data_IF_488312165440
#
_entry.id   IF_488312165440
#
_cell.length_a   1.000
_cell.length_b   1.000
_cell.length_c   1.000
_cell.angle_alpha   90.00
_cell.angle_beta   90.00
_cell.angle_gamma   90.00
#
_symmetry.space_group_name_H-M   'P 1'
#
loop_
_entity.id
_entity.type
_entity.pdbx_description
1 polymer ?
#
# COMPACT_ATOMS: atom_id res chain seq x y z
N UNK A 1 17.16 0.70 2.01
CA UNK A 1 16.47 0.98 0.66
C UNK A 1 14.78 -0.11 0.36
N UNK A 2 14.08 0.94 -0.17
CA UNK A 2 12.63 -0.12 -0.44
C UNK A 2 12.82 -0.63 -1.78
N UNK A 3 12.08 -1.48 -2.66
CA UNK A 3 12.59 -2.08 -3.26
C UNK A 3 11.40 -2.91 -3.78
N UNK A 4 10.85 -3.12 -4.54
CA UNK A 4 9.23 -3.45 -4.74
C UNK A 4 9.90 -4.72 -5.61
N UNK A 5 9.00 -6.30 -5.51
CA UNK A 5 9.37 -6.80 -6.60
C UNK A 5 7.74 -6.70 -7.13
N UNK A 6 7.14 -7.49 -7.95
CA UNK A 6 6.35 -7.91 -8.47
C UNK A 6 4.82 -7.45 -7.23
N UNK A 7 4.27 -6.74 -7.38
CA UNK A 7 2.96 -6.19 -6.67
C UNK A 7 3.30 -5.87 -5.44
N UNK A 8 4.30 -5.41 -5.14
CA UNK A 8 4.93 -4.78 -3.48
C UNK A 8 5.77 -5.36 -3.03
N UNK A 9 6.18 -4.62 -1.68
CA UNK A 9 7.01 -4.52 -1.33
C UNK A 9 6.97 -5.63 0.63
N UNK A 10 8.15 -6.42 0.89
CA UNK A 10 8.36 -7.42 1.76
C UNK A 10 9.39 -7.51 1.95
N UNK A 11 9.41 -7.51 3.51
CA UNK A 11 10.66 -7.36 4.21
C UNK A 11 10.56 -7.63 6.10
N UNK A 12 11.56 -7.72 6.44
CA UNK A 12 11.35 -8.83 7.76
C UNK A 12 11.33 -7.73 8.64
N UNK A 13 10.24 -8.00 9.62
CA UNK A 13 9.69 -6.79 10.88
C UNK A 13 10.78 -6.71 11.54
N UNK A 14 11.08 -5.02 11.59
CA UNK A 14 12.11 -4.04 12.41
C UNK A 14 13.32 -4.12 11.75
N UNK A 15 13.57 -5.06 10.33
CA UNK A 15 14.89 -4.30 9.33
C UNK A 15 14.44 -3.49 8.36
N UNK A 16 13.71 -4.09 7.84
CA UNK A 16 13.10 -3.01 6.08
C UNK A 16 11.33 -2.60 6.41
N UNK A 17 10.92 -3.55 7.41
CA UNK A 17 9.69 -3.41 7.67
C UNK A 17 9.32 -2.53 8.98
N UNK A 18 10.26 -1.45 8.74
CA UNK A 18 9.59 -0.25 9.30
C UNK A 18 8.80 1.11 9.37
N UNK A 19 8.40 1.67 10.31
CA UNK A 19 7.58 2.92 10.54
C UNK A 19 7.88 3.59 8.95
N UNK A 20 8.99 3.97 9.29
CA UNK A 20 10.03 4.97 8.27
C UNK A 20 9.91 4.75 6.90
N UNK A 21 10.54 3.50 6.59
CA UNK A 21 9.87 3.29 5.34
C UNK A 21 8.62 2.83 4.79
N UNK A 22 7.75 2.37 5.84
CA UNK A 22 6.11 1.48 5.08
C UNK A 22 5.81 4.07 5.19
N UNK A 23 5.90 4.31 5.98
CA UNK A 23 5.77 5.84 6.11
C UNK A 23 6.20 6.64 4.09
N UNK A 24 7.57 6.10 3.92
CA UNK A 24 8.36 7.06 2.63
C UNK A 24 7.15 6.07 1.85
N UNK A 25 6.90 4.77 1.75
CA UNK A 25 6.34 4.12 0.60
C UNK A 25 4.97 5.35 0.56
N UNK A 26 4.06 5.23 1.69
CA UNK A 26 3.03 5.96 1.31
C UNK A 26 2.90 7.09 0.55
N UNK A 27 3.65 8.08 1.38
CA UNK A 27 4.49 9.48 0.87
C UNK A 27 4.38 9.34 -1.13
N UNK A 28 5.31 8.38 -1.05
CA UNK A 28 5.71 8.00 -2.93
C UNK A 28 4.35 7.94 -4.04
N UNK A 29 3.33 6.88 -3.03
CA UNK A 29 2.14 6.83 -3.58
C UNK A 29 1.44 8.14 -3.52
N UNK A 30 1.53 8.76 -2.75
CA UNK A 30 0.78 9.87 -2.33
C UNK A 30 0.82 11.09 -3.76
N UNK A 31 2.29 11.47 -3.87
CA UNK A 31 3.15 12.07 -4.68
C UNK A 31 2.33 11.68 -6.02
N UNK A 32 2.89 10.36 -6.53
CA UNK A 32 2.27 10.40 -7.83
C UNK A 32 0.79 9.90 -7.72
N UNK A 33 0.30 9.67 -7.35
CA UNK A 33 -1.38 10.03 -7.53
C UNK A 33 -1.50 11.80 -7.69
N UNK A 34 -1.27 12.78 -7.11
CA UNK A 34 -1.35 13.70 -7.53
C UNK A 34 -0.41 14.38 -8.73
N UNK A 35 1.02 13.84 -9.03
CA UNK A 35 1.30 13.76 -10.25
C UNK A 35 0.49 13.72 -11.50
N UNK A 36 -0.26 12.53 -11.36
CA UNK A 36 -0.88 11.86 -12.19
C UNK A 36 -2.64 12.36 -12.24
N UNK A 37 -3.09 13.61 -11.47
CA UNK A 37 -3.90 14.10 -11.45
C UNK A 37 -5.27 13.13 -11.49
N UNK A 38 -5.20 12.43 -10.50
CA UNK A 38 -6.19 11.08 -10.49
C UNK A 38 -7.38 11.83 -9.78
N UNK A 39 -8.73 12.18 -10.53
CA UNK A 39 -9.80 12.96 -10.38
C UNK A 39 -10.70 12.34 -8.80
N UNK A 40 -10.47 10.86 -8.46
CA UNK A 40 -11.06 10.63 -6.76
C UNK A 40 -9.24 10.14 -6.25
N UNK A 41 -9.02 11.18 -4.91
CA UNK A 41 -7.98 11.25 -4.44
C UNK A 41 -8.20 10.33 -3.31
N UNK A 42 -8.67 9.05 -3.36
CA UNK A 42 -9.21 7.86 -2.24
C UNK A 42 -8.17 6.66 -2.54
N UNK A 43 -8.11 6.06 -1.22
CA UNK A 43 -7.16 4.62 -1.43
C UNK A 43 -7.58 3.77 -0.57
N UNK A 44 -8.07 2.36 -1.11
CA UNK A 44 -8.52 1.70 -0.01
C UNK A 44 -7.42 0.92 0.87
N UNK A 45 -7.56 0.83 1.98
CA UNK A 45 -6.15 0.51 3.02
C UNK A 45 -6.88 -0.82 3.84
N UNK A 46 -6.18 -2.11 3.53
CA UNK A 46 -6.73 -3.29 4.25
C UNK A 46 -5.88 -3.93 5.04
N UNK A 47 -5.41 -4.44 5.61
CA UNK A 47 -4.25 -5.36 6.48
C UNK A 47 -5.18 -6.96 6.71
N UNK A 48 -3.97 -7.74 6.76
CA UNK A 48 -3.99 -8.92 7.26
C UNK A 48 -3.77 -9.02 8.93
N UNK A 49 -3.62 -10.41 9.03
CA UNK A 49 -3.47 -10.75 10.95
C UNK A 49 -2.01 -10.77 11.21
N UNK A 50 -1.38 -10.45 10.24
CA UNK A 50 0.32 -10.48 10.75
C UNK A 50 0.64 -9.07 11.67
N UNK A 51 1.65 -9.97 12.38
CA UNK A 51 2.39 -8.54 13.40
C UNK A 51 2.93 -7.48 12.65
N UNK A 52 1.92 -6.26 13.14
CA UNK A 52 2.27 -4.84 13.06
C UNK A 52 1.27 -4.20 11.66
N UNK A 53 0.61 -5.52 11.66
CA UNK A 53 -0.32 -4.85 10.15
C UNK A 53 -1.17 -3.63 10.77
N UNK A 54 -1.95 -4.28 11.51
CA UNK A 54 -2.40 -3.11 11.98
C UNK A 54 -1.99 -1.42 12.28
N UNK A 55 -0.93 -1.49 13.02
CA UNK A 55 -0.18 -0.77 12.96
C UNK A 55 0.64 0.03 11.71
N UNK A 56 0.71 -0.55 11.17
CA UNK A 56 1.48 -0.36 9.61
C UNK A 56 0.47 0.53 8.74
N UNK A 57 -1.11 0.02 8.64
CA UNK A 57 -2.15 0.38 8.20
C UNK A 57 -2.67 2.01 8.83
N UNK A 58 -2.07 2.41 9.71
CA UNK A 58 -2.14 3.37 11.09
C UNK A 58 -0.66 4.64 10.42
N UNK A 59 -0.02 3.81 10.46
CA UNK A 59 1.44 4.30 9.75
C UNK A 59 1.24 4.67 8.31
N UNK A 60 0.43 4.57 7.42
CA UNK A 60 -0.16 4.48 5.84
C UNK A 60 -1.02 6.12 6.03
N UNK A 61 -1.74 5.43 6.70
CA UNK A 61 -2.91 5.94 6.86
C UNK A 61 -2.60 7.92 7.19
N UNK A 62 -1.68 7.82 8.33
CA UNK A 62 -0.94 9.57 8.71
C UNK A 62 -0.77 10.37 7.34
N UNK A 63 0.35 9.12 6.30
CA UNK A 63 0.86 10.33 5.64
C UNK A 63 0.34 10.29 4.44
N UNK A 64 -1.11 9.70 3.98
CA UNK A 64 -1.71 9.54 2.77
C UNK A 64 -2.62 11.01 3.48
N UNK A 65 -3.31 10.63 4.44
CA UNK A 65 -4.30 12.09 5.16
C UNK A 65 -3.13 13.42 5.17
N UNK A 66 -2.38 13.43 5.50
CA UNK A 66 -1.02 14.73 5.70
C UNK A 66 -1.45 15.20 3.80
N UNK A 67 -1.06 14.28 2.95
CA UNK A 67 -0.84 14.75 1.52
C UNK A 67 -2.19 14.70 1.05
N UNK A 68 -3.23 15.07 1.91
CA UNK A 68 -4.97 15.00 0.81
C UNK A 68 -5.32 13.94 0.26
N UNK A 69 -4.97 12.78 0.92
CA UNK A 69 -5.48 11.87 0.12
C UNK A 69 -7.06 11.22 0.71
N UNK A 70 -7.61 10.42 1.02
CA UNK A 70 -8.57 9.88 1.56
C UNK A 70 -8.61 9.10 1.60
N UNK A 71 -8.62 7.69 2.97
CA UNK A 71 -8.30 6.60 3.77
C UNK A 71 -9.67 5.83 3.61
N UNK A 72 -9.97 4.94 2.64
CA UNK A 72 -10.90 4.13 3.36
C UNK A 72 -10.56 2.83 3.72
N UNK A 73 -10.59 2.85 5.09
CA UNK A 73 -9.90 1.50 5.72
C UNK A 73 -10.99 0.62 6.26
N UNK A 74 -10.42 -0.79 5.70
CA UNK A 74 -10.93 -2.05 6.29
C UNK A 74 -10.14 -2.10 7.53
N UNK A 75 -11.05 -2.42 8.14
CA UNK A 75 -11.21 -2.53 10.04
C UNK A 75 -10.68 -4.45 10.22
N UNK A 76 -11.01 -4.47 9.66
CA UNK A 76 -10.79 -5.85 10.07
C UNK A 76 -9.48 -6.77 9.02
N UNK A 77 -8.70 -7.97 9.56
CA UNK A 77 -7.95 -8.51 9.06
C UNK A 77 -8.66 -9.48 7.95
N UNK A 78 -8.58 -8.37 6.69
CA UNK A 78 -9.58 -9.37 5.50
C UNK A 78 -8.39 -9.80 4.22
N UNK A 79 -9.06 -10.71 3.39
CA UNK A 79 -8.10 -11.66 2.83
C UNK A 79 -7.70 -10.55 1.45
N UNK A 80 -6.50 -10.16 0.93
CA UNK A 80 -6.49 -9.85 -0.20
C UNK A 80 -7.48 -9.34 -1.34
N UNK A 81 -7.83 -10.29 -1.90
CA UNK A 81 -8.67 -10.46 -3.10
C UNK A 81 -10.23 -9.63 -2.38
N UNK A 82 -10.99 -9.49 -1.37
CA UNK A 82 -11.34 -8.25 -0.79
C UNK A 82 -11.05 -6.77 -1.07
N UNK A 83 -9.87 -6.31 -0.92
CA UNK A 83 -9.20 -5.58 -0.63
C UNK A 83 -9.33 -4.86 -2.53
N UNK A 84 -8.97 -5.94 -3.64
CA UNK A 84 -8.99 -5.74 -4.45
C UNK A 84 -10.29 -5.81 -5.32
N UNK A 85 -11.13 -6.07 -5.14
CA UNK A 85 -12.31 -6.10 -5.38
C UNK A 85 -13.11 -4.47 -4.85
N UNK A 86 -12.63 -4.14 -3.77
CA UNK A 86 -12.95 -2.79 -3.27
C UNK A 86 -13.01 -1.82 -4.18
N UNK A 87 -11.54 -1.79 -4.88
CA UNK A 87 -10.83 -1.46 -5.45
C UNK A 87 -11.46 -0.76 -6.83
N UNK A 88 -11.36 -2.49 -7.40
CA UNK A 88 -12.44 -2.22 -8.83
C UNK A 88 -13.95 -1.66 -8.33
N UNK A 89 -14.44 -1.99 -7.33
CA UNK A 89 -15.87 -1.44 -7.22
C UNK A 89 -16.34 -0.37 -7.36
N UNK A 90 -15.04 0.47 -6.47
CA UNK A 90 -15.29 2.00 -6.39
C UNK A 90 -14.54 2.83 -7.70
N UNK A 91 -14.18 2.41 -8.37
CA UNK A 91 -13.53 2.63 -9.63
C UNK A 91 -12.28 3.47 -8.96
N UNK A 92 -11.74 3.14 -7.96
CA UNK A 92 -10.45 3.63 -7.30
C UNK A 92 -9.13 3.67 -8.61
N UNK A 93 -8.16 4.45 -8.55
CA UNK A 93 -6.66 4.00 -9.32
C UNK A 93 -5.99 3.22 -8.39
N UNK A 94 -5.96 3.53 -7.07
CA UNK A 94 -4.79 2.52 -6.32
C UNK A 94 -5.58 2.27 -5.17
N UNK A 95 -5.13 0.90 -4.51
CA UNK A 95 -5.56 0.35 -3.14
C UNK A 95 -4.23 0.11 -2.55
N UNK A 96 -4.13 -0.56 -1.15
CA UNK A 96 -2.85 -1.16 -1.02
C UNK A 96 -3.53 -2.17 0.31
N UNK A 97 -2.50 -3.40 0.58
CA UNK A 97 -2.89 -4.49 1.49
C UNK A 97 -1.62 -4.13 2.18
N UNK A 98 -1.94 -4.84 3.57
CA UNK A 98 -0.64 -4.61 4.44
C UNK A 98 -0.34 -6.57 4.44
N UNK A 99 0.47 -7.25 3.79
CA UNK A 99 0.70 -8.57 3.98
C UNK A 99 1.73 -8.69 3.10
N UNK A 100 1.97 -9.76 3.70
CA UNK A 100 3.82 -10.48 3.07
C UNK A 100 3.02 -11.89 2.36
N UNK A 101 1.85 -12.14 2.37
CA UNK A 101 1.13 -13.62 1.92
C UNK A 101 1.78 -14.29 2.42
N UNK A 102 2.49 -15.48 0.99
CA UNK A 102 3.21 -16.64 2.09
C UNK A 102 4.50 -16.74 2.90
N UNK A 103 5.03 -15.33 2.88
CA UNK A 103 6.25 -15.39 3.69
C UNK A 103 6.36 -15.52 4.77
N UNK A 104 7.32 -16.40 5.99
CA UNK A 104 7.12 -16.42 7.25
C UNK A 104 6.69 -15.22 7.90
N UNK A 105 6.06 -15.42 9.44
CA UNK A 105 5.05 -14.57 10.07
C UNK A 105 6.61 -13.29 10.48
N UNK A 106 7.75 -13.61 10.33
CA UNK A 106 8.75 -12.58 11.00
C UNK A 106 8.67 -11.31 9.70
N UNK A 107 8.33 -11.88 8.27
CA UNK A 107 8.25 -11.05 7.09
C UNK A 107 6.81 -10.17 7.35
N UNK A 108 6.44 -9.01 7.15
CA UNK A 108 5.36 -7.88 5.95
C UNK A 108 6.05 -7.30 5.50
N UNK A 109 5.04 -6.23 4.83
CA UNK A 109 5.13 -5.70 3.56
C UNK A 109 3.50 -5.13 3.04
N UNK A 110 3.94 -4.76 2.12
CA UNK A 110 2.91 -3.58 1.77
C UNK A 110 2.89 -3.94 0.07
N UNK A 111 1.55 -4.02 -0.81
CA UNK A 111 0.67 -4.64 -1.91
C UNK A 111 0.13 -3.50 -2.29
N UNK A 112 0.66 -2.61 -3.64
CA UNK A 112 -0.04 -2.22 -4.04
C UNK A 112 -0.66 -2.60 -5.56
N UNK A 113 -1.99 -2.06 -5.11
CA UNK A 113 -3.31 -2.48 -6.27
C UNK A 113 -3.54 -1.04 -7.14
N UNK A 114 -3.53 -1.85 -8.70
CA UNK A 114 -3.98 -0.80 -9.42
C UNK A 114 -5.34 -0.58 -10.22
N UNK A 115 -5.82 0.25 -10.99
CA UNK A 115 -7.40 0.36 -11.87
C UNK A 115 -7.84 -0.85 -11.77
N UNK A 116 -8.73 -1.26 -11.15
CA UNK A 116 -9.50 -2.55 -11.66
C UNK A 116 -9.26 -3.54 -10.18
N UNK A 117 -8.34 -3.17 -9.66
CA UNK A 117 -8.48 -4.59 -8.48
C UNK A 117 -7.14 -5.41 -9.09
N UNK A 118 -6.06 -4.90 -9.80
CA UNK A 118 -4.96 -5.48 -10.33
C UNK A 118 -3.66 -5.23 -9.40
N UNK A 119 -2.98 -6.57 -9.12
CA UNK A 119 -1.33 -5.87 -8.90
C UNK A 119 -1.02 -4.46 -9.41
N UNK A 120 -0.11 -4.22 -8.77
CA UNK A 120 0.76 -3.51 -9.50
C UNK A 120 1.82 -3.86 -10.19
N UNK A 121 1.99 -3.81 -11.67
CA UNK A 121 3.02 -4.08 -12.34
C UNK A 121 3.92 -3.56 -12.01
N UNK A 122 5.91 -3.99 -12.39
CA UNK A 122 7.15 -3.25 -12.22
C UNK A 122 6.89 -2.05 -12.92
N UNK A 123 6.09 -1.69 -13.88
CA UNK A 123 6.43 -0.32 -14.38
C UNK A 123 5.43 0.72 -13.66
N UNK A 124 4.57 -0.09 -12.63
CA UNK A 124 3.71 0.71 -11.58
C UNK A 124 4.87 0.87 -10.73
N UNK A 125 5.30 -0.36 -10.25
CA UNK A 125 6.14 -0.26 -8.59
C UNK A 125 7.54 0.44 -9.27
N UNK A 126 7.99 0.70 -10.35
CA UNK A 126 9.26 1.11 -10.47
C UNK A 126 9.25 2.72 -10.35
N UNK A 127 8.06 2.85 -10.86
CA UNK A 127 7.53 4.36 -10.84
C UNK A 127 7.49 5.15 -9.29
N UNK A 128 6.55 4.17 -8.56
CA UNK A 128 6.60 4.33 -7.28
C UNK A 128 8.22 4.56 -6.65
N UNK A 129 9.16 3.27 -6.86
CA UNK A 129 10.50 3.81 -6.24
C UNK A 129 10.95 4.71 -6.62
N UNK A 130 10.88 5.69 -7.87
CA UNK A 130 11.18 7.19 -8.28
C UNK A 130 10.72 8.10 -7.61
N UNK A 131 9.16 8.09 -7.08
CA UNK A 131 9.29 9.09 -5.91
C UNK A 131 9.61 8.80 -4.46
N UNK A 132 10.01 7.48 -4.21
CA UNK A 132 10.62 8.03 -2.75
C UNK A 132 12.33 8.32 -2.91
N UNK A 133 12.40 9.44 -1.69
CA UNK A 133 13.54 10.35 -1.72
C UNK A 133 14.25 9.73 -0.56
#
# INVERSE_FOLDING_TARGET
MIKFGTGGFRAIIGEDFTKDNVQQLARAVARKMKDEKVENKTIVVGYDRRFLSKEATMWISEVLAYEGIKVLFIHRGVPTPLIMFEVKRLGLDYGMAITASHNPALYNGVKLFTKGGKDADEIVTNDVENYIS
#
